data_IF_946683497652
#
_entry.id   IF_946683497652
#
_cell.length_a   1.000
_cell.length_b   1.000
_cell.length_c   1.000
_cell.angle_alpha   90.00
_cell.angle_beta   90.00
_cell.angle_gamma   90.00
#
_symmetry.space_group_name_H-M   'P 1'
#
loop_
_entity.id
_entity.type
_entity.pdbx_description
1 polymer ?
#
# COMPACT_ATOMS: atom_id res chain seq x y z
N UNK A 1 -4.59 -1.10 10.19
CA UNK A 1 -4.38 -1.68 9.50
C UNK A 1 -3.81 -1.41 8.39
N UNK A 2 -3.37 -2.22 7.59
CA UNK A 2 -2.47 -1.82 6.14
C UNK A 2 -2.65 -2.17 4.83
N UNK A 3 -3.66 -1.15 3.86
CA UNK A 3 -3.79 -1.85 3.17
C UNK A 3 -2.85 -1.47 1.51
N UNK A 4 -2.28 -2.58 0.80
CA UNK A 4 -1.04 -2.19 -0.26
C UNK A 4 -1.93 -1.88 -1.92
N UNK A 5 -1.40 -1.02 -2.00
CA UNK A 5 -1.70 -1.12 -3.97
C UNK A 5 -0.25 -1.91 -4.54
N UNK A 6 -0.21 -2.03 -5.63
CA UNK A 6 0.59 -3.32 -6.57
C UNK A 6 2.00 -2.22 -6.34
N UNK A 7 1.91 -0.82 -6.96
CA UNK A 7 3.22 -0.31 -6.93
C UNK A 7 4.16 -0.57 -5.53
N UNK A 8 3.78 0.25 -4.67
CA UNK A 8 4.67 -0.26 -2.72
C UNK A 8 5.46 -1.94 -3.10
N UNK A 9 4.02 -2.56 -2.96
CA UNK A 9 4.44 -4.46 -2.71
C UNK A 9 5.32 -5.29 -3.93
N UNK A 10 5.14 -4.60 -5.06
CA UNK A 10 5.94 -4.85 -5.88
C UNK A 10 7.42 -4.98 -5.52
N UNK A 11 7.95 -3.54 -5.05
CA UNK A 11 9.35 -3.40 -4.71
C UNK A 11 9.55 -4.12 -3.57
N UNK A 12 8.91 -4.15 -2.31
CA UNK A 12 9.20 -4.85 -1.68
C UNK A 12 9.65 -6.61 -1.86
N UNK A 13 8.72 -6.69 -2.52
CA UNK A 13 8.50 -8.47 -2.86
C UNK A 13 9.84 -8.63 -4.41
N UNK A 14 10.14 -7.95 -4.91
CA UNK A 14 10.89 -7.58 -5.86
C UNK A 14 12.40 -7.94 -5.24
N UNK A 15 12.68 -7.16 -4.55
CA UNK A 15 14.10 -6.76 -4.04
C UNK A 15 14.39 -7.62 -2.79
N UNK A 16 13.32 -8.90 -2.12
CA UNK A 16 13.39 -9.69 -1.33
C UNK A 16 13.67 -8.83 0.02
N UNK A 17 12.96 -7.61 0.14
CA UNK A 17 12.69 -6.79 1.29
C UNK A 17 11.33 -7.52 2.29
N UNK A 18 10.63 -8.53 1.97
CA UNK A 18 9.55 -8.49 2.87
C UNK A 18 10.09 -8.17 4.25
N UNK A 19 10.72 -8.55 5.18
CA UNK A 19 10.99 -8.55 6.29
C UNK A 19 11.42 -6.88 6.98
N UNK A 20 11.66 -6.11 5.76
CA UNK A 20 11.34 -5.04 6.20
C UNK A 20 10.21 -4.56 5.88
N UNK A 21 9.26 -4.71 5.45
CA UNK A 21 7.72 -4.63 5.08
C UNK A 21 7.53 -4.95 6.51
N UNK A 22 7.06 -6.20 6.65
CA UNK A 22 6.82 -6.43 7.90
C UNK A 22 7.03 -5.61 9.09
N UNK A 23 8.41 -5.45 9.37
CA UNK A 23 8.47 -4.68 10.52
C UNK A 23 7.79 -3.00 10.16
N UNK A 24 8.12 -2.38 9.41
CA UNK A 24 7.70 -1.41 8.47
C UNK A 24 5.70 -1.44 8.96
N UNK A 25 5.32 -2.23 9.35
CA UNK A 25 4.00 -2.43 9.03
C UNK A 25 3.60 -2.88 10.75
N UNK A 26 4.55 -2.99 11.98
CA UNK A 26 4.85 -3.02 12.92
C UNK A 26 4.41 -4.75 13.20
N UNK A 27 4.88 -5.78 12.35
CA UNK A 27 4.63 -6.95 12.62
C UNK A 27 3.17 -7.31 12.12
N UNK A 28 1.94 -6.61 11.63
CA UNK A 28 1.13 -6.82 11.08
C UNK A 28 0.94 -7.71 9.53
N UNK A 29 -0.28 -8.01 9.48
CA UNK A 29 -0.27 -8.95 8.28
C UNK A 29 -0.59 -7.76 6.99
N UNK A 30 0.47 -7.90 5.60
CA UNK A 30 0.09 -7.25 4.34
C UNK A 30 -1.74 -7.72 3.91
N UNK A 31 -2.47 -6.86 4.03
CA UNK A 31 -3.61 -6.59 3.10
C UNK A 31 -3.53 -6.16 1.73
N UNK A 32 -4.23 -6.99 0.91
CA UNK A 32 -4.16 -6.65 -0.56
C UNK A 32 -5.51 -6.52 -0.86
N UNK A 33 -6.24 -6.30 -2.33
CA UNK A 33 -7.29 -6.64 -3.16
C UNK A 33 -7.13 -7.39 -3.71
N UNK A 34 -7.69 -8.37 -3.96
CA UNK A 34 -7.75 -9.61 -5.00
C UNK A 34 -6.96 -9.09 -6.46
N UNK A 35 -7.73 -7.76 -6.64
CA UNK A 35 -6.82 -7.12 -8.16
C UNK A 35 -5.51 -6.91 -7.87
N UNK A 36 -4.91 -6.39 -6.81
CA UNK A 36 -3.58 -6.20 -6.72
C UNK A 36 -2.89 -7.99 -6.58
N UNK A 37 -3.38 -8.88 -5.89
CA UNK A 37 -3.14 -10.22 -5.83
C UNK A 37 -2.80 -11.00 -7.34
N UNK A 38 -3.86 -10.43 -8.25
CA UNK A 38 -3.56 -10.63 -9.45
C UNK A 38 -2.47 -10.54 -10.59
N UNK A 39 -2.58 -9.01 -9.95
CA UNK A 39 -1.70 -7.86 -10.64
C UNK A 39 -0.07 -8.61 -10.34
N UNK A 40 0.07 -9.02 -9.11
CA UNK A 40 1.39 -9.75 -8.32
C UNK A 40 1.75 -10.83 -9.47
N UNK A 41 0.61 -12.04 -9.78
CA UNK A 41 1.11 -12.66 -10.35
C UNK A 41 0.93 -12.94 -11.71
N UNK A 42 0.21 -11.70 -12.63
CA UNK A 42 0.18 -11.14 -13.80
C UNK A 42 1.43 -10.31 -14.11
N UNK A 43 2.16 -9.23 -14.11
CA UNK A 43 2.48 -8.42 -13.85
C UNK A 43 4.07 -9.05 -14.80
N UNK A 44 4.25 -10.21 -13.68
CA UNK A 44 5.65 -10.48 -14.17
C UNK A 44 6.11 -11.66 -15.67
N UNK A 45 4.70 -11.86 -16.35
CA UNK A 45 4.60 -12.51 -17.12
C UNK A 45 5.09 -11.71 -18.70
N UNK A 46 4.91 -10.20 -18.40
CA UNK A 46 5.26 -8.78 -19.32
C UNK A 46 6.44 -8.30 -18.76
N UNK A 47 6.99 -8.17 -17.19
CA UNK A 47 8.05 -7.48 -16.82
C UNK A 47 8.89 -8.02 -16.07
N UNK A 48 10.05 -8.94 -16.17
CA UNK A 48 11.08 -10.22 -15.80
C UNK A 48 10.89 -9.62 -14.65
N UNK A 49 11.20 -8.50 -14.54
CA UNK A 49 12.11 -7.74 -13.48
C UNK A 49 11.44 -8.13 -12.12
N UNK A 50 9.98 -8.33 -12.31
CA UNK A 50 9.28 -8.39 -11.09
C UNK A 50 9.01 -10.18 -10.89
N UNK A 51 9.49 -10.77 -11.66
CA UNK A 51 9.30 -12.00 -11.52
C UNK A 51 9.16 -12.41 -9.75
N UNK A 52 10.46 -11.92 -9.06
CA UNK A 52 10.36 -12.63 -8.22
C UNK A 52 9.25 -12.18 -6.71
N UNK A 53 8.49 -11.56 -7.18
CA UNK A 53 7.22 -11.06 -6.31
C UNK A 53 6.06 -12.22 -6.68
N UNK A 54 6.44 -12.99 -7.70
CA UNK A 54 5.00 -13.79 -8.43
C UNK A 54 5.80 -15.28 -7.21
N UNK A 55 7.11 -15.30 -7.31
CA UNK A 55 7.72 -16.35 -6.57
C UNK A 55 7.66 -15.93 -5.03
N UNK A 56 7.14 -14.81 -4.51
CA UNK A 56 7.32 -15.10 -2.71
C UNK A 56 6.25 -15.03 -2.40
N UNK A 57 4.96 -13.84 -3.32
CA UNK A 57 4.24 -13.66 -2.18
C UNK A 57 3.17 -15.20 -2.45
N UNK A 58 3.28 -16.60 -2.94
CA UNK A 58 2.28 -17.39 -2.34
C UNK A 58 2.79 -18.44 -1.26
N UNK A 59 4.52 -17.60 -1.15
CA UNK A 59 5.17 -18.69 0.08
C UNK A 59 5.33 -17.54 1.08
N UNK A 60 4.40 -16.21 0.86
CA UNK A 60 4.30 -15.88 2.01
C UNK A 60 3.52 -16.68 3.36
N UNK A 61 4.05 -16.76 4.73
CA UNK A 61 3.45 -17.17 5.73
C UNK A 61 1.85 -17.03 5.80
N UNK A 62 0.71 -17.68 5.63
CA UNK A 62 -1.01 -16.83 6.02
C UNK A 62 -0.87 -15.88 6.88
N UNK A 63 -0.05 -15.94 8.09
CA UNK A 63 -0.52 -14.69 8.79
C UNK A 63 -0.07 -13.80 8.73
N UNK A 64 0.44 -13.20 7.16
CA UNK A 64 1.41 -12.36 6.99
C UNK A 64 0.85 -11.65 5.77
N UNK A 65 -0.37 -12.44 5.28
CA UNK A 65 -0.94 -12.38 3.67
C UNK A 65 -2.18 -12.65 3.83
N UNK A 66 -3.28 -11.22 3.57
CA UNK A 66 -4.29 -11.29 3.62
C UNK A 66 -5.13 -10.96 2.19
N UNK A 67 -5.75 -11.61 1.34
CA UNK A 67 -6.70 -11.24 0.44
C UNK A 67 -7.90 -10.49 0.90
N UNK A 68 -7.85 -9.47 0.44
CA UNK A 68 -9.25 -8.44 0.55
C UNK A 68 -9.71 -8.98 -0.77
N UNK A 69 -11.18 -9.64 -0.50
CA UNK A 69 -12.30 -10.19 -1.60
C UNK A 69 -13.04 -8.75 -2.82
N UNK A 70 -12.61 -8.98 -3.67
CA UNK A 70 -13.35 -7.53 -4.68
C UNK A 70 -14.34 -8.14 -4.97
N UNK A 71 -15.58 -8.93 -4.87
CA UNK A 71 -16.56 -9.99 -4.79
C UNK A 71 -17.61 -8.44 -4.36
N UNK A 72 -18.27 -8.18 -5.44
CA UNK A 72 -19.16 -6.94 -5.46
C UNK A 72 -20.13 -7.32 -4.67
N UNK A 73 -20.37 -6.48 -3.53
CA UNK A 73 -20.93 -5.93 -2.32
C UNK A 73 -22.08 -4.47 -3.01
N UNK A 74 -22.77 -4.53 -1.94
CA UNK A 74 -23.76 -3.39 -2.32
C UNK A 74 -22.92 -1.81 -2.24
N UNK A 75 -22.46 -2.18 -0.37
CA UNK A 75 -21.65 -1.49 -0.51
C UNK A 75 -20.31 -0.91 -1.19
N UNK A 76 -19.73 -1.69 -1.94
CA UNK A 76 -18.74 -1.35 -2.62
C UNK A 76 -19.38 -1.38 -4.21
N UNK A 77 -20.28 -1.30 -3.90
CA UNK A 77 -21.04 -1.12 -5.39
C UNK A 77 -21.04 0.79 -5.42
N UNK A 78 -21.78 1.08 -4.02
CA UNK A 78 -22.24 1.91 -3.69
C UNK A 78 -20.78 3.47 -3.91
N UNK A 79 -19.96 2.61 -2.95
CA UNK A 79 -18.40 3.22 -3.02
C UNK A 79 -18.02 4.07 -4.28
N UNK A 80 -18.14 2.65 -5.14
CA UNK A 80 -17.82 2.74 -6.57
C UNK A 80 -17.88 4.00 -7.24
N UNK A 81 -19.26 4.27 -7.02
CA UNK A 81 -20.43 4.96 -7.89
C UNK A 81 -19.95 6.68 -7.09
N UNK A 82 -19.91 6.21 -5.72
CA UNK A 82 -19.63 7.73 -4.92
C UNK A 82 -18.55 8.43 -5.63
N UNK A 83 -17.28 7.66 -4.87
CA UNK A 83 -16.02 7.70 -5.23
C UNK A 83 -15.23 7.83 -6.66
N UNK A 84 -15.47 7.19 -7.23
CA UNK A 84 -15.16 7.16 -8.61
C UNK A 84 -15.96 7.37 -9.75
N UNK A 85 -17.61 7.78 -9.76
CA UNK A 85 -18.13 8.02 -10.81
C UNK A 85 -18.38 7.20 -11.33
N UNK A 86 -18.17 5.64 -11.37
CA UNK A 86 -18.11 4.72 -12.41
C UNK A 86 -19.28 3.77 -11.36
N UNK A 87 -19.64 2.59 -12.97
CA UNK A 87 -20.21 1.46 -12.11
C UNK A 87 -18.80 1.00 -11.80
N UNK A 88 -19.38 -0.49 -10.64
CA UNK A 88 -18.41 -1.56 -10.09
C UNK A 88 -18.31 -1.90 -11.61
N UNK A 89 -19.22 -2.76 -12.54
CA UNK A 89 -18.60 -3.71 -13.11
C UNK A 89 -17.58 -2.69 -14.57
N UNK A 90 -17.76 -1.51 -14.73
CA UNK A 90 -16.85 -0.69 -15.60
C UNK A 90 -15.78 -0.48 -15.11
N UNK A 91 -15.57 0.04 -13.49
CA UNK A 91 -14.30 0.31 -13.27
C UNK A 91 -13.32 -1.15 -12.81
N UNK A 92 -13.95 -2.57 -12.79
CA UNK A 92 -13.00 -3.94 -12.49
C UNK A 92 -13.03 -3.67 -13.54
N UNK A 93 -13.49 -3.82 -14.89
CA UNK A 93 -13.13 -4.08 -16.09
C UNK A 93 -11.72 -3.04 -16.87
N UNK A 94 -11.59 -2.09 -15.76
CA UNK A 94 -10.18 -1.35 -16.48
C UNK A 94 -9.12 -1.85 -16.04
N UNK A 95 -7.91 -2.45 -16.50
CA UNK A 95 -6.86 -2.76 -15.95
C UNK A 95 -5.78 -1.74 -15.45
N UNK A 96 -6.26 -0.31 -15.53
CA UNK A 96 -5.64 0.58 -15.34
C UNK A 96 -6.15 0.89 -13.93
N UNK A 97 -4.99 0.94 -12.44
CA UNK A 97 -5.43 1.85 -11.57
C UNK A 97 -6.51 0.63 -10.90
N UNK A 98 -6.40 -0.42 -11.03
CA UNK A 98 -7.69 -1.13 -10.62
C UNK A 98 -6.94 -1.48 -9.51
N UNK A 99 -5.72 -1.92 -9.23
CA UNK A 99 -5.30 -2.41 -7.90
C UNK A 99 -5.90 -1.07 -7.05
N UNK A 100 -5.03 0.04 -7.20
CA UNK A 100 -5.25 1.60 -6.70
C UNK A 100 -6.58 2.07 -6.04
N UNK A 101 -7.68 1.47 -7.05
CA UNK A 101 -9.26 1.89 -6.80
C UNK A 101 -9.81 0.99 -5.60
N UNK A 102 -9.53 -0.39 -5.94
CA UNK A 102 -9.70 -1.50 -4.80
C UNK A 102 -9.17 -1.65 -4.00
N UNK A 103 -8.04 -1.07 -3.31
CA UNK A 103 -7.35 -0.69 -2.01
C UNK A 103 -8.24 0.45 -1.29
N UNK A 104 -8.27 1.70 -1.97
CA UNK A 104 -9.34 2.90 -1.35
C UNK A 104 -10.46 2.07 -1.11
N UNK A 105 -10.67 1.84 -2.04
CA UNK A 105 -12.46 1.42 -1.96
C UNK A 105 -12.64 0.85 -0.58
N UNK A 106 -11.79 -0.44 -0.69
CA UNK A 106 -11.72 -1.37 0.78
C UNK A 106 -11.26 -0.29 2.16
N UNK A 107 -10.32 0.23 1.93
CA UNK A 107 -9.76 1.23 3.02
C UNK A 107 -11.25 2.03 3.56
N UNK A 108 -12.14 2.41 2.61
CA UNK A 108 -13.42 3.46 3.10
C UNK A 108 -14.52 2.37 3.64
N UNK A 109 -14.59 1.42 3.10
CA UNK A 109 -15.90 0.96 3.76
C UNK A 109 -15.41 -0.10 4.93
N UNK A 110 -14.22 -0.48 5.52
CA UNK A 110 -13.72 -1.03 6.39
C UNK A 110 -13.42 0.36 7.68
N UNK A 111 -13.01 1.54 7.19
CA UNK A 111 -13.24 3.22 8.33
C UNK A 111 -14.54 3.15 8.17
N UNK A 112 -15.23 3.28 7.25
CA UNK A 112 -16.77 3.26 7.36
C UNK A 112 -17.30 2.58 8.87
N UNK A 113 -17.24 1.17 9.31
CA UNK A 113 -17.11 -0.06 9.89
C UNK A 113 -15.98 0.25 11.49
N UNK A 114 -15.79 1.75 11.72
CA UNK A 114 -15.23 1.95 12.58
C UNK A 114 -13.36 1.86 12.47
N UNK A 115 -13.28 1.05 11.70
CA UNK A 115 -11.74 0.64 11.37
C UNK A 115 -10.42 2.15 11.51
N UNK A 116 -9.39 2.21 11.64
CA UNK A 116 -8.02 2.35 10.78
C UNK A 116 -7.19 1.46 9.98
N UNK A 117 -7.28 2.69 9.16
CA UNK A 117 -6.75 2.16 7.63
C UNK A 117 -5.66 2.99 7.16
N UNK A 118 -4.48 2.37 6.86
CA UNK A 118 -3.98 3.15 6.06
C UNK A 118 -3.54 2.48 4.62
N UNK A 119 -3.77 2.97 3.93
CA UNK A 119 -3.46 3.22 2.68
C UNK A 119 -2.36 3.29 1.62
N UNK A 120 -1.56 2.22 1.11
CA UNK A 120 -0.15 2.32 0.39
C UNK A 120 -0.30 2.50 -0.45
N UNK A 121 0.11 3.91 -1.46
CA UNK A 121 0.27 3.76 -3.20
C UNK A 121 1.23 5.20 -3.08
N UNK A 122 1.43 4.97 -4.21
CA UNK A 122 2.71 5.29 -4.68
C UNK A 122 2.52 6.84 -5.35
N UNK A 123 0.85 6.66 -6.25
CA UNK A 123 0.39 7.90 -6.61
C UNK A 123 -0.30 8.78 -6.34
N UNK A 124 0.46 9.93 -6.97
CA UNK A 124 -0.48 11.34 -6.77
C UNK A 124 -2.24 11.31 -6.52
N UNK A 125 -2.55 10.58 -7.88
CA UNK A 125 -4.14 10.79 -7.98
C UNK A 125 -4.54 10.24 -6.89
N UNK A 126 -4.13 9.05 -6.47
CA UNK A 126 -4.73 8.04 -5.45
C UNK A 126 -4.59 8.70 -4.15
N UNK A 127 -3.13 9.25 -3.75
CA UNK A 127 -3.40 10.18 -2.56
C UNK A 127 -3.72 11.37 -2.54
N UNK A 128 -4.32 11.88 -3.54
CA UNK A 128 -5.87 13.09 -3.84
C UNK A 128 -6.88 12.44 -3.22
N UNK A 129 -7.44 11.11 -3.65
CA UNK A 129 -8.69 10.54 -3.55
C UNK A 129 -8.50 10.06 -1.79
N UNK A 130 -7.51 9.46 -1.68
CA UNK A 130 -7.56 8.96 0.09
C UNK A 130 -7.58 10.37 1.11
N UNK A 131 -7.05 11.66 0.95
CA UNK A 131 -7.66 12.53 1.16
C UNK A 131 -8.88 13.46 1.31
N UNK A 132 -9.39 13.26 0.10
CA UNK A 132 -10.81 13.72 -0.21
C UNK A 132 -11.97 12.82 0.87
N UNK A 133 -11.21 11.65 1.16
CA UNK A 133 -12.41 10.30 1.68
C UNK A 133 -12.20 10.73 3.41
N UNK A 134 -10.59 10.47 3.50
CA UNK A 134 -10.64 11.12 5.01
C UNK A 134 -11.32 12.38 5.35
N UNK A 135 -11.51 13.32 4.78
CA UNK A 135 -12.41 14.14 4.73
C UNK A 135 -13.81 13.97 5.44
N UNK A 136 -14.10 13.65 3.99
CA UNK A 136 -15.40 13.14 4.34
C UNK A 136 -16.01 11.86 4.97
N UNK A 137 -15.26 11.17 5.44
CA UNK A 137 -15.51 10.42 6.54
C UNK A 137 -15.42 10.96 7.98
N UNK A 138 -14.66 11.76 8.06
CA UNK A 138 -14.72 12.71 8.95
C UNK A 138 -16.19 13.22 9.50
N UNK A 139 -16.49 14.41 8.22
CA UNK A 139 -17.63 14.77 8.28
C UNK A 139 -18.85 13.56 8.32
N UNK A 140 -18.72 12.90 7.89
CA UNK A 140 -20.12 11.76 8.07
C UNK A 140 -20.51 11.37 9.40
N UNK A 141 -19.03 11.28 9.81
CA UNK A 141 -18.89 11.08 11.68
C UNK A 141 -19.47 11.80 12.26
N UNK A 142 -19.02 13.11 12.36
CA UNK A 142 -19.66 14.16 13.52
C UNK A 142 -21.46 14.18 12.95
N UNK A 143 -21.89 13.55 12.07
CA UNK A 143 -23.35 13.34 11.49
C UNK A 143 -23.92 12.14 11.74
N UNK A 144 -23.32 11.23 12.42
CA UNK A 144 -23.50 10.16 12.95
C UNK A 144 -24.30 9.04 11.83
N UNK A 145 -23.41 9.46 10.61
CA UNK A 145 -24.14 8.40 9.44
C UNK A 145 -23.04 7.08 9.59
N UNK A 146 -22.33 7.23 10.32
CA UNK A 146 -20.98 5.82 10.39
C UNK A 146 -20.40 5.35 11.46
N UNK A 147 -19.83 4.32 11.80
CA UNK A 147 -19.54 4.05 13.19
C UNK A 147 -18.21 5.03 13.39
N UNK A 148 -18.06 5.67 14.48
CA UNK A 148 -17.02 6.59 15.40
C UNK A 148 -15.81 5.82 15.26
N UNK A 149 -14.63 6.53 15.01
CA UNK A 149 -13.07 5.92 15.43
C UNK A 149 -12.85 5.72 14.20
N UNK A 150 -13.47 5.52 13.24
CA UNK A 150 -12.93 5.09 11.58
C UNK A 150 -12.14 5.93 10.93
N UNK A 151 -10.94 5.55 10.30
CA UNK A 151 -10.52 6.74 9.44
C UNK A 151 -9.32 6.85 8.25
N UNK A 152 -9.19 7.01 7.16
CA UNK A 152 -8.28 6.34 6.40
C UNK A 152 -7.14 7.55 6.44
N UNK A 153 -5.95 6.78 6.39
CA UNK A 153 -4.55 7.64 5.97
C UNK A 153 -3.70 7.20 4.62
N UNK A 154 -2.91 8.17 4.01
CA UNK A 154 -2.02 7.45 3.70
C UNK A 154 -0.59 7.27 3.52
N UNK A 155 0.05 6.29 2.90
CA UNK A 155 1.42 6.43 2.99
C UNK A 155 2.06 6.07 1.82
N UNK A 156 3.31 6.03 1.55
CA UNK A 156 3.91 5.63 0.12
C UNK A 156 4.94 4.65 0.59
N UNK A 157 5.81 4.75 -0.78
CA UNK A 157 6.98 3.65 -0.33
C UNK A 157 8.55 4.26 0.10
N UNK A 158 8.27 5.82 0.49
CA UNK A 158 9.15 6.04 1.37
C UNK A 158 8.91 6.13 3.10
N UNK A 159 7.33 6.27 2.98
CA UNK A 159 6.65 6.03 4.61
C UNK A 159 6.85 4.95 4.79
N UNK A 160 6.72 3.56 4.25
CA UNK A 160 7.34 2.67 4.92
C UNK A 160 8.90 2.10 5.02
N UNK A 161 9.58 2.62 4.33
CA UNK A 161 11.24 2.90 4.05
C UNK A 161 11.61 3.37 5.30
N UNK A 162 11.06 4.74 5.88
CA UNK A 162 11.15 5.43 7.07
C UNK A 162 11.08 4.72 8.24
N UNK A 163 9.45 3.97 7.98
CA UNK A 163 9.36 3.12 9.31
C UNK A 163 9.70 1.89 9.59
N UNK A 164 10.56 1.48 8.65
CA UNK A 164 11.70 0.18 8.47
C UNK A 164 12.81 0.46 9.47
N UNK A 165 13.32 1.80 8.85
CA UNK A 165 14.56 2.14 9.78
C UNK A 165 14.00 2.44 11.17
N UNK A 166 13.13 3.03 11.10
CA UNK A 166 12.50 3.73 12.57
C UNK A 166 12.36 2.49 13.41
N UNK A 167 11.90 0.89 12.86
CA UNK A 167 11.90 -0.23 13.45
C UNK A 167 13.18 -1.26 13.64
N UNK A 168 14.13 -0.33 12.71
CA UNK A 168 15.76 -0.94 12.93
C UNK A 168 15.81 -2.44 11.96
N UNK A 169 14.97 -2.48 11.03
CA UNK A 169 14.61 -3.19 10.09
C UNK A 169 15.95 -3.78 9.35
N UNK A 170 17.05 -2.84 9.27
CA UNK A 170 18.36 -2.72 8.60
C UNK A 170 19.21 -2.69 9.00
N UNK A 171 20.26 -4.27 9.06
CA UNK A 171 21.41 -3.92 9.32
C UNK A 171 22.33 -3.04 9.71
N UNK A 172 22.31 -2.14 8.30
CA UNK A 172 23.00 -0.86 8.61
C UNK A 172 22.67 0.02 7.40
N UNK A 173 23.39 0.91 7.26
CA UNK A 173 22.99 2.18 6.46
C UNK A 173 23.48 1.51 5.54
N UNK A 174 24.01 1.04 4.96
CA UNK A 174 24.74 0.37 3.65
C UNK A 174 23.60 -0.24 2.99
N UNK A 175 23.04 -1.45 3.92
CA UNK A 175 22.60 -2.46 3.70
C UNK A 175 20.80 -1.76 2.97
N UNK A 176 20.79 -1.05 3.66
CA UNK A 176 19.66 -0.05 3.23
C UNK A 176 19.76 1.10 2.30
N UNK A 177 20.94 1.34 1.82
CA UNK A 177 20.99 2.05 0.80
C UNK A 177 21.09 0.91 -0.69
N UNK A 178 21.88 0.08 -0.56
CA UNK A 178 21.70 -1.21 -1.63
C UNK A 178 20.50 -1.92 -2.12
N UNK A 179 19.42 -1.72 -1.27
CA UNK A 179 17.89 -2.42 -1.26
C UNK A 179 17.22 -0.94 -1.83
N UNK A 180 17.46 -0.16 -1.21
CA UNK A 180 16.85 1.72 -1.74
C UNK A 180 17.09 1.42 -3.26
N UNK A 181 18.43 1.30 -3.17
CA UNK A 181 18.39 1.11 -5.11
C UNK A 181 18.04 -0.10 -6.25
N UNK A 182 18.18 -0.86 -5.67
CA UNK A 182 17.42 -2.07 -5.91
C UNK A 182 15.78 -1.81 -6.12
N UNK A 183 15.32 -0.89 -5.24
CA UNK A 183 14.05 -0.70 -5.88
C UNK A 183 13.79 0.02 -6.46
N UNK A 184 14.82 1.73 -6.27
CA UNK A 184 14.44 2.54 -7.72
C UNK A 184 14.75 2.17 -8.91
N UNK A 185 15.26 1.01 -8.86
CA UNK A 185 15.49 0.55 -10.26
C UNK A 185 14.62 -0.22 -10.92
N UNK A 186 13.15 -0.74 -10.22
CA UNK A 186 12.12 -1.29 -10.79
C UNK A 186 11.29 -0.28 -11.61
N UNK A 187 11.39 0.78 -10.69
CA UNK A 187 10.60 1.52 -11.61
C UNK A 187 10.79 2.88 -11.12
N UNK A 188 9.99 4.09 -11.81
CA UNK A 188 10.61 5.89 -11.81
C UNK A 188 9.86 6.28 -10.55
N UNK A 189 8.73 5.72 -9.66
CA UNK A 189 8.14 6.05 -8.47
C UNK A 189 8.89 6.62 -7.43
N UNK A 190 10.28 6.09 -7.58
CA UNK A 190 11.10 6.26 -5.82
C UNK A 190 12.26 7.24 -6.49
N UNK A 191 12.61 8.36 -6.09
CA UNK A 191 13.96 9.02 -6.66
C UNK A 191 14.90 8.33 -6.20
N UNK A 192 15.89 8.84 -7.72
CA UNK A 192 17.37 7.88 -7.91
C UNK A 192 18.33 8.34 -6.62
N UNK A 193 18.27 9.83 -6.35
CA UNK A 193 19.02 10.09 -5.16
C UNK A 193 17.86 10.27 -4.19
N UNK A 194 18.80 9.16 -3.29
CA UNK A 194 18.19 8.84 -2.00
C UNK A 194 18.96 9.72 -1.15
N UNK A 195 19.26 11.00 -1.13
CA UNK A 195 19.68 11.82 -0.11
C UNK A 195 18.44 12.95 -0.27
N UNK A 196 17.83 12.94 -1.18
CA UNK A 196 16.71 13.74 -1.87
C UNK A 196 15.57 13.36 -1.08
N UNK A 197 15.47 11.88 -0.32
CA UNK A 197 14.15 11.98 0.45
C UNK A 197 14.49 11.86 1.90
N UNK A 198 15.60 12.15 2.51
CA UNK A 198 15.92 12.55 3.76
C UNK A 198 16.09 11.26 3.95
N UNK A 199 16.29 10.21 3.51
CA UNK A 199 16.53 8.47 4.45
C UNK A 199 17.32 8.51 4.85
N UNK A 200 18.32 8.67 4.29
CA UNK A 200 19.71 8.63 5.11
C UNK A 200 20.59 9.94 6.08
N UNK A 201 19.24 10.79 6.61
CA UNK A 201 20.24 11.36 7.60
C UNK A 201 18.98 10.59 8.98
N UNK A 202 19.66 11.79 10.08
CA UNK A 202 19.25 12.14 11.49
C UNK A 202 17.97 12.63 11.89
N UNK A 203 17.17 12.51 12.30
CA UNK A 203 16.14 10.96 12.21
C UNK A 203 16.04 10.73 10.82
N UNK A 204 15.37 9.53 10.27
CA UNK A 204 15.21 8.51 11.30
C UNK A 204 16.10 7.17 11.75
N UNK A 205 17.59 7.21 11.45
CA UNK A 205 18.56 6.53 11.67
C UNK A 205 18.61 6.76 13.12
N UNK A 206 18.67 5.78 14.72
CA UNK A 206 18.91 5.60 15.94
C UNK A 206 20.26 6.32 15.69
N UNK A 207 20.34 6.96 16.99
CA UNK A 207 22.00 7.68 17.64
C UNK A 207 22.87 6.48 17.25
N UNK A 208 24.10 6.92 17.15
CA UNK A 208 24.82 5.79 17.30
C UNK A 208 25.27 6.23 18.23
N UNK A 209 25.16 4.80 19.67
CA UNK A 209 25.66 4.74 21.23
C UNK A 209 27.45 4.99 20.58
#
# INVERSE_FOLDING_TARGET
MHILDTGPIFKFLATDSVPQLIAALGNHAIHVPEAVEYEIMDTPTRRPQFARAAELWPRLPERFKITLPDTPTEELRQLCQSILRLGFDEMYKQTRDRGENMAILHAVALARRGEHVIVVCDEEEGTAKIRRESNALKMQQTFGRHTPGGRIQHANTLTLLRWAIEANAFDSHEAFLKKYQAMANLDEALPKDVKATGLTGRPPWPPLD
#
